data_IF_198590359721
#
_entry.id   IF_198590359721
#
_cell.length_a   1.000
_cell.length_b   1.000
_cell.length_c   1.000
_cell.angle_alpha   90.00
_cell.angle_beta   90.00
_cell.angle_gamma   90.00
#
_symmetry.space_group_name_H-M   'P 1'
#
loop_
_entity.id
_entity.type
_entity.pdbx_description
1 polymer ?
#
# COMPACT_ATOMS: atom_id res chain seq x y z
N UNK A 1 19.70 -3.07 12.78
CA UNK A 1 18.79 -2.88 11.35
C UNK A 1 20.37 -2.09 10.10
N UNK A 2 20.70 -2.78 9.35
CA UNK A 2 22.19 -2.54 8.17
C UNK A 2 21.47 -1.00 7.52
N UNK A 3 21.37 -0.10 7.68
CA UNK A 3 20.95 0.91 7.31
C UNK A 3 21.35 1.23 5.06
N UNK A 4 22.24 0.52 4.84
CA UNK A 4 22.43 -0.06 3.78
C UNK A 4 21.54 -0.72 2.72
N UNK A 5 21.23 -1.67 3.66
CA UNK A 5 20.06 -2.48 3.12
C UNK A 5 18.47 -2.01 2.87
N UNK A 6 18.07 -1.29 3.90
CA UNK A 6 16.90 -1.10 4.61
C UNK A 6 16.91 0.57 4.01
N UNK A 7 17.19 1.44 4.45
CA UNK A 7 17.12 3.11 3.74
C UNK A 7 16.37 3.21 2.51
N UNK A 8 16.99 2.58 1.26
CA UNK A 8 16.32 2.07 -0.07
C UNK A 8 14.55 1.62 -0.30
N UNK A 9 14.43 0.95 0.97
CA UNK A 9 13.23 0.13 1.17
C UNK A 9 12.04 0.82 1.85
N UNK A 10 12.67 1.99 3.15
CA UNK A 10 12.06 2.51 3.99
C UNK A 10 11.66 3.90 2.74
N UNK A 11 12.44 4.38 2.20
CA UNK A 11 12.47 5.30 1.35
C UNK A 11 10.60 5.28 0.46
N UNK A 12 11.12 3.86 -0.23
CA UNK A 12 9.98 3.53 -1.40
C UNK A 12 8.88 3.77 -0.39
N UNK A 13 8.92 3.22 0.58
CA UNK A 13 7.29 2.82 1.31
C UNK A 13 7.17 4.21 1.97
N UNK A 14 7.91 5.62 2.23
CA UNK A 14 7.69 6.37 2.16
C UNK A 14 7.03 7.23 1.65
N UNK A 15 7.86 7.17 0.18
CA UNK A 15 6.78 7.85 -1.77
C UNK A 15 5.94 7.17 -1.16
N UNK A 16 5.79 6.02 -1.33
CA UNK A 16 4.15 5.31 -1.48
C UNK A 16 3.24 5.75 -0.58
N UNK A 17 3.61 6.13 0.67
CA UNK A 17 2.41 6.41 2.00
C UNK A 17 2.15 8.18 1.71
N UNK A 18 3.84 8.81 1.43
CA UNK A 18 3.20 10.49 0.72
C UNK A 18 2.21 10.52 -0.45
N UNK A 19 2.12 9.62 -1.43
CA UNK A 19 1.25 9.59 -2.34
C UNK A 19 -0.21 9.30 -2.31
N UNK A 20 0.03 8.35 -1.93
CA UNK A 20 -0.98 8.13 -1.07
C UNK A 20 -2.08 8.87 0.07
N UNK A 21 -1.62 9.37 1.08
CA UNK A 21 -1.75 10.53 1.55
C UNK A 21 -2.31 12.02 0.66
N UNK A 22 -1.28 12.20 -0.53
CA UNK A 22 -1.70 13.15 -0.99
C UNK A 22 -3.25 13.12 -2.07
N UNK A 23 -3.44 12.07 -2.40
CA UNK A 23 -4.29 11.44 -3.25
C UNK A 23 -5.59 11.02 -2.34
N UNK A 24 -5.21 10.88 -1.31
CA UNK A 24 -6.43 10.93 -0.01
C UNK A 24 -7.35 12.42 0.24
N UNK A 25 -6.27 13.39 -0.08
CA UNK A 25 -6.47 15.12 0.46
C UNK A 25 -7.29 15.22 -0.80
N UNK A 26 -6.63 15.06 -2.28
CA UNK A 26 -7.41 15.61 -3.79
C UNK A 26 -8.60 14.55 -3.90
N UNK A 27 -8.64 13.22 -3.84
CA UNK A 27 -10.15 12.54 -4.24
C UNK A 27 -10.85 12.60 -3.25
N UNK A 28 -10.33 11.85 -2.13
CA UNK A 28 -10.87 11.57 -0.99
C UNK A 28 -12.11 12.37 -0.11
N UNK A 29 -12.00 13.81 -0.83
CA UNK A 29 -13.19 14.78 -0.31
C UNK A 29 -14.45 14.49 -1.23
N UNK A 30 -14.00 13.69 -2.72
CA UNK A 30 -15.16 13.42 -3.47
C UNK A 30 -16.02 12.49 -3.24
N UNK A 31 -15.91 12.01 -1.87
CA UNK A 31 -16.59 10.00 -1.37
C UNK A 31 -17.66 10.66 -1.38
N UNK A 32 -18.70 9.10 -1.89
CA UNK A 32 -20.11 8.81 -2.10
C UNK A 32 -20.95 9.53 -0.98
N UNK A 33 -20.03 9.71 0.66
CA UNK A 33 -20.55 9.83 1.79
C UNK A 33 -19.95 10.87 2.51
N UNK A 34 -20.60 11.96 3.06
CA UNK A 34 -19.80 12.87 4.13
C UNK A 34 -18.97 12.00 4.84
N UNK A 35 -19.10 10.88 5.67
CA UNK A 35 -18.18 10.21 6.86
C UNK A 35 -17.26 9.91 6.24
N UNK A 36 -17.21 9.16 4.41
CA UNK A 36 -15.73 8.10 4.46
C UNK A 36 -15.25 9.65 3.66
N UNK A 37 -15.58 10.88 3.31
CA UNK A 37 -14.56 12.15 2.94
C UNK A 37 -13.86 12.67 4.32
N UNK A 38 -14.72 12.12 5.27
CA UNK A 38 -14.20 12.85 6.98
C UNK A 38 -13.16 11.94 6.91
N UNK A 39 -13.29 10.12 6.90
CA UNK A 39 -12.25 9.13 6.96
C UNK A 39 -11.05 9.64 6.62
N UNK A 40 -11.43 9.94 4.78
CA UNK A 40 -10.06 10.08 3.95
C UNK A 40 -9.27 11.50 4.37
N UNK A 41 -10.11 12.42 5.00
CA UNK A 41 -8.74 13.41 5.63
C UNK A 41 -7.98 12.88 6.50
N UNK A 42 -8.88 11.92 8.15
CA UNK A 42 -7.63 11.25 8.87
C UNK A 42 -7.00 10.27 8.38
N UNK A 43 -7.20 9.71 7.42
CA UNK A 43 -6.19 8.78 6.45
C UNK A 43 -5.11 9.39 5.89
N UNK A 44 -5.67 11.01 5.33
CA UNK A 44 -4.32 11.64 4.85
C UNK A 44 -3.18 12.39 5.71
N UNK A 45 -3.91 12.81 7.01
CA UNK A 45 -3.12 13.36 7.56
C UNK A 45 -2.02 11.74 8.29
N UNK A 46 -2.32 10.43 8.79
CA UNK A 46 -1.83 9.44 9.37
C UNK A 46 -0.99 8.92 8.41
N UNK A 47 -1.22 9.13 6.96
CA UNK A 47 -0.32 8.38 5.63
C UNK A 47 0.50 9.44 5.63
N UNK A 48 0.33 10.70 5.46
CA UNK A 48 1.45 11.96 5.38
C UNK A 48 2.46 11.91 6.64
N UNK A 49 1.93 11.20 7.64
CA UNK A 49 2.45 11.31 9.26
C UNK A 49 3.33 10.12 9.31
N UNK A 50 2.94 8.85 8.35
CA UNK A 50 3.52 7.98 8.04
C UNK A 50 5.23 8.18 7.72
N UNK A 51 4.71 8.59 6.31
CA UNK A 51 5.70 9.37 4.69
C UNK A 51 7.04 10.22 6.05
N UNK A 52 6.77 10.88 6.72
CA UNK A 52 7.73 11.51 7.44
C UNK A 52 8.12 11.15 8.50
N UNK A 53 7.69 9.95 9.33
CA UNK A 53 8.41 9.16 9.86
C UNK A 53 9.15 8.49 9.38
N UNK A 54 9.04 7.50 8.38
CA UNK A 54 9.88 7.34 7.68
C UNK A 54 11.07 7.81 7.28
N UNK A 55 11.10 8.73 6.49
CA UNK A 55 11.92 9.74 5.79
C UNK A 55 12.72 10.27 6.84
N UNK A 56 12.43 10.69 8.27
CA UNK A 56 12.91 11.13 9.26
C UNK A 56 14.11 9.50 10.11
N UNK A 57 13.72 8.38 9.65
CA UNK A 57 14.28 7.31 10.46
C UNK A 57 15.43 7.19 9.40
N UNK A 58 15.16 7.20 8.01
CA UNK A 58 16.55 6.97 7.14
C UNK A 58 17.56 8.44 7.20
N UNK A 59 16.85 9.65 7.25
CA UNK A 59 18.03 10.94 8.10
C UNK A 59 18.42 10.73 9.03
N UNK A 60 18.01 10.19 10.16
CA UNK A 60 18.62 10.05 11.50
C UNK A 60 20.06 8.96 11.08
N UNK A 61 19.78 7.79 10.23
CA UNK A 61 20.97 6.93 9.69
C UNK A 61 21.64 7.55 9.37
N UNK A 62 21.64 8.98 8.65
CA UNK A 62 22.80 9.64 7.71
C UNK A 62 23.47 10.75 8.49
N UNK A 63 23.00 10.93 9.97
CA UNK A 63 23.11 12.01 10.31
C UNK A 63 22.44 13.30 9.78
N UNK A 64 21.48 13.43 9.44
CA UNK A 64 21.43 14.78 8.61
C UNK A 64 19.64 15.06 9.53
N UNK A 65 20.20 16.39 9.71
CA UNK A 65 19.02 17.17 10.85
C UNK A 65 18.27 17.88 10.48
N UNK A 66 17.82 17.94 9.08
CA UNK A 66 17.26 19.14 7.79
C UNK A 66 15.65 18.18 7.71
N UNK A 67 14.33 19.00 7.59
CA UNK A 67 13.67 18.67 7.34
C UNK A 67 13.21 17.66 5.54
N UNK A 68 12.58 17.23 6.22
CA UNK A 68 12.16 15.77 5.50
C UNK A 68 12.71 16.54 3.42
N UNK A 69 13.08 16.40 2.81
CA UNK A 69 13.13 16.69 0.94
C UNK A 69 12.25 16.43 0.31
N UNK A 70 11.23 15.59 1.02
CA UNK A 70 9.92 15.12 0.22
C UNK A 70 9.92 13.50 -0.78
N UNK A 71 8.91 13.48 -1.04
CA UNK A 71 9.12 12.55 -1.96
C UNK A 71 10.47 12.09 -2.87
N UNK A 72 11.33 11.66 -3.35
CA UNK A 72 12.64 10.78 -4.26
C UNK A 72 12.12 10.14 -5.39
N UNK A 73 10.81 9.64 -5.53
CA UNK A 73 10.23 9.04 -6.55
C UNK A 73 10.67 7.52 -6.96
N UNK A 74 11.10 6.42 -5.88
CA UNK A 74 11.33 5.41 -5.59
C UNK A 74 10.23 4.89 -5.32
N UNK A 75 9.09 5.43 -4.70
CA UNK A 75 7.94 4.83 -4.06
C UNK A 75 6.79 4.11 -5.45
N UNK A 76 5.51 3.90 -5.33
CA UNK A 76 4.27 3.67 -6.75
C UNK A 76 3.71 4.61 -6.98
N UNK A 77 4.73 5.20 -7.96
CA UNK A 77 4.54 6.40 -8.70
C UNK A 77 2.91 6.67 -9.39
N UNK A 78 2.12 5.31 -9.67
CA UNK A 78 1.05 5.44 -10.24
C UNK A 78 0.35 5.82 -9.48
N UNK A 79 -0.02 5.99 -8.06
CA UNK A 79 -0.88 6.88 -7.00
C UNK A 79 -0.62 8.57 -7.51
N UNK A 80 -0.10 8.88 -8.13
CA UNK A 80 -0.40 10.26 -8.55
C UNK A 80 -1.50 10.29 -9.65
N UNK A 81 -1.75 9.23 -10.19
CA UNK A 81 -2.41 9.33 -11.30
C UNK A 81 -4.07 9.27 -10.83
N UNK A 82 -3.92 8.72 -9.63
CA UNK A 82 -5.22 8.50 -9.18
C UNK A 82 -6.25 9.61 -9.02
N UNK A 83 -7.56 9.47 -9.81
CA UNK A 83 -9.04 10.97 -9.64
C UNK A 83 -9.88 9.95 -9.30
N UNK A 84 -10.39 9.08 -9.21
CA UNK A 84 -11.83 8.18 -9.04
C UNK A 84 -11.26 7.69 -7.38
N UNK A 85 -12.78 7.67 -7.45
CA UNK A 85 -13.61 6.67 -5.76
C UNK A 85 -12.99 5.35 -5.88
N UNK A 86 -13.14 4.58 -6.78
CA UNK A 86 -12.92 3.41 -6.60
C UNK A 86 -11.51 2.66 -6.70
N UNK A 87 -10.57 3.11 -7.77
CA UNK A 87 -9.03 3.64 -7.52
C UNK A 87 -8.13 3.38 -6.35
N UNK A 88 -9.20 4.44 -5.73
CA UNK A 88 -8.36 5.33 -4.49
C UNK A 88 -8.34 4.30 -3.10
N UNK A 89 -9.95 3.81 -3.13
CA UNK A 89 -10.27 2.56 -2.01
C UNK A 89 -9.22 1.67 -2.56
N UNK A 90 -8.98 1.02 -4.00
CA UNK A 90 -8.75 -0.24 -3.79
C UNK A 90 -7.02 -0.20 -4.01
N UNK A 91 -6.64 0.73 -4.14
CA UNK A 91 -5.03 1.32 -3.96
C UNK A 91 -4.92 1.57 -2.32
N UNK A 92 -5.62 2.31 -1.51
CA UNK A 92 -5.73 2.45 0.06
C UNK A 92 -5.62 0.93 0.70
N UNK A 93 -6.47 -0.27 -0.44
CA UNK A 93 -6.08 -1.63 0.13
C UNK A 93 -5.15 -1.68 0.33
N UNK A 94 -4.57 -2.00 -0.97
CA UNK A 94 -3.21 -2.94 -1.52
C UNK A 94 -1.83 -2.56 -1.18
N UNK A 95 -2.10 -1.22 -0.76
CA UNK A 95 -0.81 -0.71 -0.74
C UNK A 95 -0.81 -0.68 1.23
N UNK A 96 -2.12 -0.52 1.73
CA UNK A 96 -1.97 -0.78 3.42
C UNK A 96 -1.65 -2.02 3.68
N UNK A 97 -1.47 -3.36 2.82
CA UNK A 97 -1.35 -4.75 3.20
C UNK A 97 -0.10 -4.82 2.68
N UNK A 98 0.30 -4.27 1.80
CA UNK A 98 1.28 -4.29 1.11
C UNK A 98 2.51 -3.99 2.65
N UNK A 99 2.60 -2.61 3.27
CA UNK A 99 2.93 -1.51 4.41
C UNK A 99 2.94 -2.77 5.43
N UNK A 100 2.15 -3.23 5.61
CA UNK A 100 2.06 -4.34 6.63
C UNK A 100 3.05 -5.32 6.28
N UNK A 101 3.18 -5.69 5.22
CA UNK A 101 3.98 -7.08 4.93
C UNK A 101 5.36 -6.07 5.60
N UNK A 102 5.58 -5.35 4.84
CA UNK A 102 6.78 -4.53 4.96
C UNK A 102 7.26 -4.23 6.34
N UNK A 103 6.44 -3.94 7.16
CA UNK A 103 6.68 -3.86 8.79
C UNK A 103 6.97 -5.35 9.43
N UNK A 104 6.08 -6.05 8.67
CA UNK A 104 6.54 -7.29 9.49
C UNK A 104 7.90 -8.04 9.32
N UNK A 105 8.38 -7.50 7.89
CA UNK A 105 10.37 -7.88 7.49
C UNK A 105 10.76 -7.11 8.49
N UNK A 106 10.60 -5.80 8.76
CA UNK A 106 11.15 -4.87 10.04
C UNK A 106 11.16 -5.52 11.30
N UNK A 107 9.95 -6.37 11.50
CA UNK A 107 9.89 -7.26 13.32
C UNK A 107 10.67 -8.45 12.98
N UNK A 108 11.05 -9.22 12.20
CA UNK A 108 12.05 -10.40 11.89
C UNK A 108 13.14 -9.43 12.31
N UNK A 109 13.77 -8.39 11.38
CA UNK A 109 14.92 -8.60 11.55
C UNK A 109 15.63 -7.47 12.56
N UNK A 110 14.38 -6.47 13.24
CA UNK A 110 14.95 -5.32 13.72
C UNK A 110 14.96 -5.23 15.38
N UNK A 111 15.53 -4.49 15.82
CA UNK A 111 15.69 -3.62 17.25
C UNK A 111 14.46 -3.29 17.80
N UNK A 112 14.69 -3.24 19.18
CA UNK A 112 13.86 -3.12 20.24
C UNK A 112 12.91 -1.71 19.62
N UNK A 113 14.18 -0.45 19.27
CA UNK A 113 14.28 0.89 18.89
C UNK A 113 13.26 0.88 17.62
N UNK A 114 13.60 0.03 16.53
CA UNK A 114 12.93 0.05 15.28
C UNK A 114 11.38 -0.38 15.47
N UNK A 115 11.05 -1.24 16.74
CA UNK A 115 9.88 -1.73 16.67
C UNK A 115 9.15 -0.56 17.55
N UNK A 116 9.78 0.27 18.31
CA UNK A 116 9.04 1.32 18.75
C UNK A 116 8.78 1.93 18.17
N UNK A 117 9.27 2.37 16.70
CA UNK A 117 9.11 3.42 15.85
C UNK A 117 7.24 2.91 15.00
N UNK A 118 7.72 1.76 14.84
CA UNK A 118 7.07 0.95 13.59
C UNK A 118 5.48 0.65 14.43
N UNK A 119 5.17 0.78 15.56
CA UNK A 119 4.38 -0.11 16.42
C UNK A 119 3.01 0.83 16.39
N UNK A 120 2.89 2.52 16.57
CA UNK A 120 2.06 3.35 16.18
C UNK A 120 1.32 2.93 14.52
N UNK A 121 2.27 2.85 13.60
CA UNK A 121 2.24 2.87 12.30
C UNK A 121 1.06 1.68 11.83
N UNK A 122 1.62 0.55 12.45
CA UNK A 122 0.95 -0.45 12.65
C UNK A 122 -0.23 -1.13 12.52
N UNK A 123 -0.92 -0.07 14.21
CA UNK A 123 -1.86 -0.31 14.05
C UNK A 123 -3.01 0.82 13.57
N UNK A 124 -2.47 1.76 13.10
CA UNK A 124 -3.11 2.92 12.00
C UNK A 124 -3.49 2.34 10.88
N UNK A 125 -2.18 1.24 10.23
CA UNK A 125 -2.51 0.38 9.16
C UNK A 125 -3.71 -0.59 8.90
N UNK A 126 -3.73 -1.36 10.22
CA UNK A 126 -4.76 -2.02 10.33
C UNK A 126 -6.48 -1.43 10.07
N UNK A 127 -6.32 -0.17 11.07
CA UNK A 127 -7.70 0.74 10.88
C UNK A 127 -8.34 1.06 8.82
N UNK A 128 -7.25 1.56 8.43
CA UNK A 128 -7.27 1.75 7.27
C UNK A 128 -7.51 0.78 6.44
N UNK A 129 -6.95 -0.23 6.62
CA UNK A 129 -7.45 -1.58 6.01
C UNK A 129 -9.32 -2.13 6.25
N UNK A 130 -8.91 -2.19 7.20
CA UNK A 130 -10.65 -2.20 7.98
C UNK A 130 -11.31 -1.67 7.20
N UNK A 131 -11.25 0.00 6.63
CA UNK A 131 -12.00 0.77 6.34
C UNK A 131 -12.00 0.61 4.85
N UNK A 132 -10.78 0.46 3.45
CA UNK A 132 -10.67 -0.01 2.79
C UNK A 132 -11.24 -0.89 2.03
N UNK A 133 -11.21 -2.22 2.87
CA UNK A 133 -11.80 -3.69 2.55
C UNK A 133 -13.09 -3.71 1.88
N UNK A 134 -14.02 -3.16 3.64
CA UNK A 134 -15.70 -2.38 3.36
C UNK A 134 -15.85 -1.97 2.04
N UNK A 135 -15.46 -1.18 1.99
CA UNK A 135 -15.48 -0.36 0.08
C UNK A 135 -15.21 -1.42 -0.75
N UNK A 136 -14.14 -2.13 -1.09
CA UNK A 136 -13.75 -2.82 -2.30
C UNK A 136 -15.12 -4.13 -2.19
N UNK A 137 -15.40 -4.76 -0.34
CA UNK A 137 -16.63 -5.00 -0.32
C UNK A 137 -18.02 -4.73 -1.28
N UNK A 138 -18.23 -3.56 -1.03
CA UNK A 138 -18.90 -3.21 -1.66
C UNK A 138 -19.27 -3.04 -2.83
N UNK A 139 -18.07 -2.61 -3.70
CA UNK A 139 -17.83 -2.33 -4.67
C UNK A 139 -18.43 -3.52 -5.84
N UNK A 140 -17.81 -4.68 -5.05
CA UNK A 140 -17.87 -6.27 -5.75
C UNK A 140 -19.43 -6.46 -5.49
N UNK A 141 -19.73 -6.09 -4.82
CA UNK A 141 -21.37 -6.53 -4.15
C UNK A 141 -22.64 -5.53 -5.06
N UNK A 142 -21.93 -4.63 -5.05
CA UNK A 142 -23.32 -3.61 -6.15
C UNK A 142 -23.18 -4.07 -7.65
N UNK A 143 -24.02 -3.27 -8.00
CA UNK A 143 -25.06 -3.28 -9.19
C UNK A 143 -24.80 -2.65 -10.79
N UNK A 144 -25.10 -2.76 -11.86
CA UNK A 144 -24.68 -2.24 -12.92
C UNK A 144 -23.54 -2.43 -13.45
N UNK A 145 -22.77 -1.19 -13.50
CA UNK A 145 -21.04 -1.46 -14.28
C UNK A 145 -20.36 -0.79 -13.04
N UNK A 146 -20.13 -1.05 -11.66
CA UNK A 146 -19.62 -1.03 -10.66
C UNK A 146 -18.53 -2.19 -10.12
N UNK A 147 -19.57 -3.34 -10.34
CA UNK A 147 -18.43 -4.56 -9.60
C UNK A 147 -17.49 -4.79 -11.08
N UNK A 148 -17.84 -4.41 -12.16
CA UNK A 148 -16.32 -4.92 -13.11
C UNK A 148 -15.79 -3.53 -13.28
N UNK A 149 -15.63 -2.42 -13.10
CA UNK A 149 -14.85 -1.14 -13.52
C UNK A 149 -14.19 -1.66 -11.86
N UNK A 150 -14.55 -2.09 -10.49
CA UNK A 150 -13.97 -2.69 -9.29
C UNK A 150 -12.76 -3.72 -9.96
N UNK A 151 -13.53 -4.65 -10.44
CA UNK A 151 -12.85 -5.73 -10.53
C UNK A 151 -11.00 -5.76 -11.80
N UNK A 152 -11.94 -4.37 -12.31
CA UNK A 152 -10.52 -4.29 -13.77
C UNK A 152 -9.79 -3.13 -12.54
N UNK A 153 -9.83 -2.62 -11.90
CA UNK A 153 -8.84 -1.95 -11.01
C UNK A 153 -8.16 -2.48 -9.81
N UNK A 154 -9.21 -3.36 -9.50
CA UNK A 154 -8.66 -4.36 -8.64
C UNK A 154 -7.20 -4.97 -8.86
N UNK A 155 -7.58 -6.15 -10.34
CA UNK A 155 -6.77 -6.40 -11.37
C UNK A 155 -5.29 -5.44 -10.98
N UNK A 156 -5.61 -4.10 -11.54
CA UNK A 156 -4.29 -3.45 -12.39
C UNK A 156 -3.65 -3.10 -11.07
N UNK A 157 -3.93 -2.82 -9.69
CA UNK A 157 -3.62 -2.26 -8.68
C UNK A 157 -2.57 -3.95 -7.88
N UNK A 158 -3.40 -4.70 -8.41
CA UNK A 158 -2.48 -5.69 -7.55
C UNK A 158 -1.42 -6.21 -8.31
N UNK A 159 -1.22 -5.85 -10.01
CA UNK A 159 -0.27 -6.27 -10.28
C UNK A 159 0.94 -5.56 -10.27
N UNK A 160 0.18 -4.08 -9.81
CA UNK A 160 1.39 -2.47 -9.40
C UNK A 160 2.18 -3.19 -8.24
N UNK A 161 1.28 -3.30 -7.06
CA UNK A 161 1.52 -3.72 -5.73
C UNK A 161 2.25 -4.64 -5.62
N UNK A 162 2.23 -5.76 -6.32
CA UNK A 162 2.75 -6.79 -6.53
C UNK A 162 4.23 -6.55 -6.94
N UNK A 163 4.45 -6.27 -8.12
CA UNK A 163 5.63 -5.96 -8.87
C UNK A 163 6.33 -4.96 -7.16
N UNK A 164 5.74 -3.99 -7.33
CA UNK A 164 6.72 -2.93 -6.24
C UNK A 164 6.95 -3.96 -5.13
N UNK A 165 5.76 -4.43 -4.36
CA UNK A 165 6.23 -5.77 -3.24
C UNK A 165 7.74 -6.39 -3.17
N UNK A 166 7.79 -7.10 -4.74
CA UNK A 166 8.84 -7.81 -5.20
C UNK A 166 10.03 -7.22 -4.95
N UNK A 167 9.75 -6.30 -6.08
CA UNK A 167 11.18 -5.47 -6.01
C UNK A 167 11.82 -5.27 -4.61
N UNK A 168 11.13 -4.76 -3.42
CA UNK A 168 11.67 -4.45 -2.26
C UNK A 168 11.88 -5.86 -1.59
N UNK A 169 11.07 -6.84 -1.73
CA UNK A 169 11.76 -8.03 -1.07
C UNK A 169 13.37 -8.62 -1.38
N UNK A 170 13.18 -8.55 -3.08
CA UNK A 170 14.47 -9.19 -3.24
C UNK A 170 15.53 -8.03 -3.10
N UNK A 171 15.60 -6.83 -2.39
CA UNK A 171 16.34 -6.24 -1.09
C UNK A 171 16.78 -6.72 -0.26
N UNK A 172 15.66 -7.18 0.11
CA UNK A 172 15.35 -7.95 1.37
C UNK A 172 16.59 -9.60 1.61
N UNK A 173 15.95 -10.24 0.94
CA UNK A 173 16.25 -11.81 0.98
C UNK A 173 15.39 -12.07 -0.51
N UNK A 174 16.28 -12.08 -1.36
CA UNK A 174 15.76 -12.64 -2.75
C UNK A 174 15.12 -14.31 -3.08
N UNK A 175 15.72 -14.94 -1.93
CA UNK A 175 15.07 -16.41 -1.78
C UNK A 175 13.86 -16.46 -0.82
N UNK A 176 13.34 -15.57 -0.27
CA UNK A 176 11.98 -15.11 0.76
C UNK A 176 11.39 -14.27 0.12
N UNK A 177 11.77 -13.37 -0.98
CA UNK A 177 10.52 -12.72 -2.17
C UNK A 177 9.54 -13.14 -2.18
N UNK A 178 9.28 -14.28 -3.37
CA UNK A 178 8.15 -14.57 -3.60
C UNK A 178 6.85 -15.16 -2.33
N UNK A 179 7.46 -15.44 -1.09
CA UNK A 179 6.75 -16.04 0.06
C UNK A 179 6.32 -14.84 0.34
N UNK A 180 6.96 -13.67 0.95
CA UNK A 180 6.98 -12.84 1.55
C UNK A 180 5.59 -11.90 1.01
N UNK A 181 5.56 -11.72 -0.87
CA UNK A 181 4.52 -11.55 -1.49
C UNK A 181 3.38 -12.05 -1.48
N UNK A 182 3.49 -13.71 -1.35
CA UNK A 182 2.14 -13.97 -1.23
C UNK A 182 1.55 -14.48 -0.25
N UNK A 183 2.20 -13.77 1.22
CA UNK A 183 1.88 -13.75 2.00
C UNK A 183 0.63 -12.12 2.06
N UNK A 184 0.82 -11.24 1.58
CA UNK A 184 0.45 -10.26 1.41
C UNK A 184 -1.04 -10.67 0.24
N UNK A 185 -0.32 -11.52 -0.64
CA UNK A 185 -1.26 -11.44 -1.11
C UNK A 185 -2.72 -12.67 -0.74
N UNK A 186 -2.31 -12.97 0.07
CA UNK A 186 -3.81 -14.14 1.18
C UNK A 186 -4.44 -13.08 1.75
N UNK A 187 -4.28 -11.91 1.93
CA UNK A 187 -5.28 -11.10 2.48
C UNK A 187 -6.09 -9.66 1.65
N UNK A 188 -5.41 -9.74 0.50
CA UNK A 188 -5.85 -9.19 -0.95
C UNK A 188 -6.90 -9.57 -1.67
N UNK A 189 -7.33 -10.47 -0.90
CA UNK A 189 -8.75 -11.84 -1.56
C UNK A 189 -10.29 -10.92 -1.11
N UNK A 190 -10.63 -10.27 -1.86
CA UNK A 190 -11.70 -9.91 -2.07
C UNK A 190 -12.46 -10.85 -3.13
N UNK A 191 -13.50 -11.63 -2.06
CA UNK A 191 -14.29 -12.81 -2.95
C UNK A 191 -15.53 -11.58 -4.03
N UNK A 192 -15.55 -12.27 -5.35
CA UNK A 192 -16.27 -11.26 -6.09
C UNK A 192 -17.92 -11.68 -6.25
N UNK A 193 -18.95 -11.10 -6.11
CA UNK A 193 -20.08 -11.89 -6.16
C UNK A 193 -20.71 -12.17 -7.56
N UNK A 194 -19.92 -12.86 -8.35
CA UNK A 194 -20.07 -13.87 -9.27
C UNK A 194 -18.92 -15.07 -9.72
N UNK A 195 -19.43 -15.98 -10.11
CA UNK A 195 -18.11 -16.95 -10.69
C UNK A 195 -17.69 -16.48 -12.14
N UNK A 196 -17.60 -15.50 -12.23
CA UNK A 196 -17.66 -14.71 -13.92
C UNK A 196 -16.27 -14.02 -13.88
N UNK A 197 -15.06 -14.01 -12.92
CA UNK A 197 -13.92 -13.53 -13.48
C UNK A 197 -12.84 -14.60 -13.29
N UNK A 198 -13.05 -15.46 -13.65
CA UNK A 198 -11.67 -16.69 -13.30
C UNK A 198 -11.61 -17.51 -14.41
N UNK A 199 -10.89 -16.22 -15.24
CA UNK A 199 -10.64 -16.91 -16.40
C UNK A 199 -9.19 -15.66 -17.46
N UNK A 200 -8.44 -14.68 -16.40
CA UNK A 200 -7.63 -14.11 -17.15
C UNK A 200 -6.11 -14.27 -16.26
N UNK A 201 -5.86 -15.15 -15.35
CA UNK A 201 -4.64 -15.51 -14.98
C UNK A 201 -3.78 -16.92 -15.34
N UNK A 202 -4.41 -17.49 -16.27
CA UNK A 202 -3.74 -18.30 -17.00
C UNK A 202 -3.42 -18.13 -18.53
N UNK A 203 -2.89 -17.36 -18.88
CA UNK A 203 -2.14 -16.93 -19.73
C UNK A 203 -1.13 -16.15 -20.17
N UNK A 204 0.16 -16.59 -19.36
CA UNK A 204 1.47 -16.03 -19.23
C UNK A 204 2.70 -17.07 -18.56
N UNK A 205 2.34 -18.72 -18.63
CA UNK A 205 3.39 -19.25 -18.60
C UNK A 205 2.87 -20.73 -19.96
N UNK A 206 3.12 -20.34 -20.77
CA UNK A 206 3.56 -21.44 -21.40
C UNK A 206 3.57 -20.96 -23.32
N UNK A 207 5.04 -21.56 -23.54
CA UNK A 207 5.47 -21.28 -24.55
C UNK A 207 6.88 -20.89 -25.58
N UNK A 208 6.84 -20.89 -26.45
CA UNK A 208 8.58 -22.23 -26.03
C UNK A 208 9.58 -22.43 -25.60
#
# INVERSE_FOLDING_TARGET
MDPAKWAPILLSLADSKFHLGDRLVEVGVSAPELQSALVCVAFAQAELGHARLLYNWVSEWHGETSDVSGPGGSGVQQLTEIQEWIPLMVATHLINVAALEVLSWIREEGDATSLQKISKMENELREHIVFSRAWCNRFAEDTGAVPRVFADEHSRWEEVVSRWLVGLANQVDPNQAVERVNRARSVWHIPLASGRVTALVHQTTMQP
#
